data_IF_014056045510
#
_entry.id   IF_014056045510
#
_cell.length_a   1.000
_cell.length_b   1.000
_cell.length_c   1.000
_cell.angle_alpha   90.00
_cell.angle_beta   90.00
_cell.angle_gamma   90.00
#
_symmetry.space_group_name_H-M   'P 1'
#
loop_
_entity.id
_entity.type
_entity.pdbx_description
1 polymer ?
#
# COMPACT_ATOMS: atom_id res chain seq x y z
N UNK A 1 -14.08 8.86 24.29
CA UNK A 1 -12.91 8.43 24.02
C UNK A 1 -11.89 8.91 23.49
N UNK A 2 -10.28 9.18 24.02
CA UNK A 2 -9.66 10.23 24.02
C UNK A 2 -9.08 9.98 22.29
N UNK A 3 -9.27 11.15 21.17
CA UNK A 3 -8.76 11.11 19.93
C UNK A 3 -7.28 11.22 19.81
N UNK A 4 -6.48 10.07 19.91
CA UNK A 4 -4.86 10.19 19.83
C UNK A 4 -4.77 10.22 18.66
N UNK A 5 -4.23 10.98 18.42
CA UNK A 5 -3.64 11.44 17.05
C UNK A 5 -2.63 10.57 16.68
N UNK A 6 -2.97 9.44 15.61
CA UNK A 6 -2.49 8.82 14.97
C UNK A 6 -1.57 9.60 14.50
N UNK A 7 -0.07 9.17 14.73
CA UNK A 7 0.71 9.35 13.55
C UNK A 7 0.35 8.85 12.57
N UNK A 8 0.64 9.89 11.13
CA UNK A 8 0.62 9.22 9.75
C UNK A 8 1.14 8.33 9.44
N UNK A 9 1.08 7.29 8.75
CA UNK A 9 2.12 6.21 8.21
C UNK A 9 2.57 7.15 6.91
N UNK A 10 4.40 7.31 7.16
CA UNK A 10 5.58 8.06 6.26
C UNK A 10 5.18 7.16 5.22
N UNK A 11 5.63 7.85 3.79
CA UNK A 11 6.03 7.50 2.57
C UNK A 11 7.03 6.63 2.39
N UNK A 12 8.35 6.60 3.25
CA UNK A 12 9.87 6.69 3.39
C UNK A 12 9.94 5.12 4.35
N UNK A 13 8.93 4.81 5.13
CA UNK A 13 8.63 3.17 6.32
C UNK A 13 8.26 2.66 5.30
N UNK A 14 7.70 2.59 3.95
CA UNK A 14 7.37 1.36 3.02
C UNK A 14 8.79 0.79 2.62
N UNK A 15 8.83 -0.78 2.47
CA UNK A 15 9.84 -1.58 1.91
C UNK A 15 10.24 -1.05 0.77
N UNK A 16 11.29 -1.61 0.21
CA UNK A 16 11.58 -1.38 -0.87
C UNK A 16 11.56 0.26 -1.97
N UNK A 17 11.39 1.21 -1.39
CA UNK A 17 11.06 2.43 -1.77
C UNK A 17 12.44 3.11 -2.32
N UNK A 18 12.03 3.88 -3.57
CA UNK A 18 13.48 5.14 -3.77
C UNK A 18 13.40 5.95 -2.80
N UNK A 19 15.26 6.33 -1.85
CA UNK A 19 14.51 7.44 -1.35
C UNK A 19 14.84 9.08 -2.11
N UNK A 20 14.87 8.83 -3.42
CA UNK A 20 15.51 9.69 -3.94
C UNK A 20 13.83 10.05 -4.95
N UNK A 21 13.19 9.44 -4.83
CA UNK A 21 11.56 9.61 -5.32
C UNK A 21 10.80 10.37 -4.19
N UNK A 22 10.91 9.51 -2.94
CA UNK A 22 10.68 10.07 -1.46
C UNK A 22 10.92 11.60 -1.00
N UNK A 23 12.17 11.84 -1.37
CA UNK A 23 12.96 13.78 -1.28
C UNK A 23 12.01 13.99 -2.13
N UNK A 24 11.94 13.91 -3.23
CA UNK A 24 10.90 14.85 -4.10
C UNK A 24 9.67 14.72 -3.73
N UNK A 25 9.18 13.85 -3.11
CA UNK A 25 7.69 13.94 -2.91
C UNK A 25 7.64 14.82 -1.36
N UNK A 26 8.56 14.82 -0.85
CA UNK A 26 8.76 15.34 0.50
C UNK A 26 8.80 17.19 -0.08
N UNK A 27 9.49 17.70 -0.68
CA UNK A 27 9.76 18.54 -1.68
C UNK A 27 8.27 19.70 -1.99
N UNK A 28 7.68 18.50 -2.53
CA UNK A 28 6.05 19.02 -2.91
C UNK A 28 5.56 18.98 -1.99
N UNK A 29 5.37 19.01 -0.28
CA UNK A 29 4.70 18.82 0.94
C UNK A 29 3.82 17.45 1.05
N UNK A 30 4.07 16.30 0.11
CA UNK A 30 3.28 14.94 0.13
C UNK A 30 4.60 13.78 1.18
N UNK A 31 4.44 13.71 1.86
CA UNK A 31 5.07 12.69 3.03
C UNK A 31 4.81 11.55 3.94
N UNK A 32 3.34 10.83 3.91
CA UNK A 32 2.80 10.49 4.49
C UNK A 32 1.84 9.74 3.29
N UNK A 33 1.07 8.58 3.61
CA UNK A 33 0.44 7.85 2.93
C UNK A 33 -1.55 8.61 2.88
N UNK A 34 -1.62 9.29 3.69
CA UNK A 34 -2.95 9.72 4.03
C UNK A 34 -2.45 10.91 2.96
N UNK A 35 -1.15 11.56 2.46
CA UNK A 35 -0.76 12.75 1.48
C UNK A 35 -1.07 12.15 0.09
N UNK A 36 -0.84 11.30 0.06
CA UNK A 36 -0.43 10.40 -1.56
C UNK A 36 -1.70 9.69 -1.91
N UNK A 37 -2.75 9.58 -1.12
CA UNK A 37 -3.73 8.84 -1.19
C UNK A 37 -4.80 10.05 -1.96
N UNK A 38 -4.45 10.95 -1.10
CA UNK A 38 -5.76 12.00 -1.59
C UNK A 38 -5.33 13.21 -2.52
N UNK A 39 -3.73 12.93 -2.85
CA UNK A 39 -3.39 13.54 -4.39
C UNK A 39 -3.16 12.91 -5.62
N UNK A 40 -3.46 11.44 -5.38
CA UNK A 40 -2.87 10.39 -6.17
C UNK A 40 -4.20 9.71 -6.54
N UNK A 41 -5.58 10.30 -5.99
CA UNK A 41 -6.74 9.54 -5.93
C UNK A 41 -7.53 9.10 -7.22
N UNK A 42 -6.78 9.63 -8.13
CA UNK A 42 -7.71 9.91 -9.99
C UNK A 42 -6.11 9.49 -10.38
N UNK A 43 -6.62 9.43 -11.81
CA UNK A 43 -5.27 9.23 -12.76
C UNK A 43 -5.23 10.16 -13.38
N UNK A 44 -5.54 11.37 -13.14
CA UNK A 44 -5.26 12.71 -13.57
C UNK A 44 -4.47 13.66 -12.13
N UNK A 45 -5.44 13.00 -10.91
CA UNK A 45 -4.15 13.29 -9.63
C UNK A 45 -2.85 12.79 -9.75
N UNK A 46 -2.38 11.45 -10.12
CA UNK A 46 -1.21 10.42 -10.55
C UNK A 46 -0.42 11.38 -11.47
N UNK A 47 -0.98 11.83 -12.37
CA UNK A 47 -0.05 12.23 -13.34
C UNK A 47 0.17 14.07 -13.05
N UNK A 48 -0.55 14.94 -12.31
CA UNK A 48 -0.36 15.84 -11.92
C UNK A 48 0.85 15.64 -10.79
N UNK A 49 1.10 15.28 -10.32
CA UNK A 49 1.43 14.99 -8.60
C UNK A 49 2.94 14.35 -9.60
N UNK A 50 3.29 12.92 -10.16
CA UNK A 50 4.21 12.54 -10.67
C UNK A 50 5.26 14.15 -11.74
N UNK A 51 4.38 14.98 -12.30
CA UNK A 51 4.51 16.16 -13.08
C UNK A 51 5.43 16.65 -11.84
N UNK A 52 4.69 17.24 -10.87
CA UNK A 52 4.84 18.46 -9.97
C UNK A 52 6.39 17.94 -8.94
N UNK A 53 6.75 16.80 -8.78
CA UNK A 53 7.50 15.97 -8.50
C UNK A 53 8.46 15.73 -8.67
N UNK A 54 8.28 15.61 -10.15
CA UNK A 54 9.42 15.25 -11.23
C UNK A 54 9.91 13.82 -11.06
N UNK A 55 8.36 13.03 -10.47
CA UNK A 55 9.27 11.47 -10.22
C UNK A 55 8.42 10.76 -11.50
N UNK A 56 8.66 9.51 -11.97
CA UNK A 56 8.13 8.21 -12.70
C UNK A 56 6.57 8.19 -12.55
N UNK A 57 5.56 8.13 -13.07
CA UNK A 57 4.45 8.06 -13.17
C UNK A 57 4.01 6.68 -12.24
N UNK A 58 5.23 5.49 -12.50
CA UNK A 58 4.96 4.32 -12.55
C UNK A 58 5.29 4.35 -10.63
N UNK A 59 6.06 5.06 -10.02
CA UNK A 59 6.40 5.45 -9.06
C UNK A 59 5.22 5.76 -7.66
N UNK A 60 4.55 6.71 -8.55
CA UNK A 60 3.30 7.45 -7.63
C UNK A 60 2.02 6.16 -7.75
N UNK A 61 2.31 5.75 -8.99
CA UNK A 61 1.27 4.51 -8.69
C UNK A 61 1.36 3.27 -7.56
N UNK A 62 2.74 2.57 -7.46
CA UNK A 62 3.24 1.69 -6.75
C UNK A 62 2.93 2.58 -5.04
N UNK A 63 3.39 3.84 -5.00
CA UNK A 63 3.18 4.45 -3.46
C UNK A 63 1.92 4.85 -3.46
N UNK A 64 1.06 4.80 -4.10
CA UNK A 64 -0.64 4.82 -3.92
C UNK A 64 -1.06 3.48 -3.78
N UNK A 65 -0.76 2.40 -4.25
CA UNK A 65 -0.81 0.83 -4.42
C UNK A 65 -0.55 1.12 -3.03
N UNK A 66 0.95 0.99 -2.70
CA UNK A 66 1.33 0.49 -1.45
C UNK A 66 0.41 1.33 0.02
N UNK A 67 -0.02 2.67 -0.26
CA UNK A 67 -0.60 3.64 0.72
C UNK A 67 -1.81 3.35 0.87
N UNK A 68 -2.84 2.66 -0.31
CA UNK A 68 -4.14 2.17 -0.31
C UNK A 68 -4.37 0.70 0.76
N UNK A 69 -3.12 -0.18 0.46
CA UNK A 69 -2.67 -1.39 1.20
C UNK A 69 -2.25 -0.84 2.91
N UNK A 70 -1.67 -0.09 2.79
CA UNK A 70 -1.51 0.32 4.33
C UNK A 70 -2.69 0.99 5.09
N UNK A 71 -4.32 1.11 4.74
CA UNK A 71 -5.28 1.41 5.33
C UNK A 71 -5.57 0.67 6.24
N UNK A 72 -5.66 -0.70 5.61
CA UNK A 72 -6.08 -2.06 6.17
C UNK A 72 -5.33 -2.24 7.68
N UNK A 73 -6.13 -2.34 8.76
CA UNK A 73 -5.54 -2.83 10.10
C UNK A 73 -4.45 -3.98 9.95
N UNK A 74 -3.40 -3.41 10.68
CA UNK A 74 -2.33 -4.53 11.01
C UNK A 74 -1.55 -4.43 9.61
N UNK A 75 -1.82 -4.01 8.42
CA UNK A 75 -0.98 -3.94 7.21
C UNK A 75 -0.38 -2.76 7.26
N UNK A 76 1.42 -2.96 7.54
CA UNK A 76 2.69 -1.83 7.56
C UNK A 76 3.21 -2.11 6.17
N UNK A 77 4.13 -1.63 6.44
CA UNK A 77 5.05 -1.26 5.22
C UNK A 77 5.68 -2.38 4.81
N UNK A 78 6.17 -3.01 5.32
CA UNK A 78 6.58 -4.63 4.90
C UNK A 78 5.55 -5.33 3.93
N UNK A 79 4.23 -5.68 4.53
CA UNK A 79 3.51 -6.46 4.10
C UNK A 79 2.41 -5.70 3.27
N UNK A 80 2.53 -4.43 3.15
CA UNK A 80 1.52 -4.17 2.17
C UNK A 80 2.34 -4.41 0.88
N UNK A 81 4.24 -4.40 0.94
CA UNK A 81 4.71 -4.59 0.18
C UNK A 81 4.65 -5.85 -0.72
N UNK A 82 4.92 -6.57 0.10
CA UNK A 82 4.55 -8.23 -0.10
C UNK A 82 3.29 -8.60 -0.94
N UNK A 83 2.25 -7.92 -0.45
CA UNK A 83 0.71 -7.94 -1.06
C UNK A 83 0.69 -7.23 -2.88
N UNK A 84 1.36 -6.13 -2.75
CA UNK A 84 2.04 -5.40 -3.85
C UNK A 84 2.35 -6.74 -4.47
N UNK A 85 3.55 -7.24 -4.37
CA UNK A 85 4.81 -7.79 -5.20
C UNK A 85 4.53 -8.84 -5.46
N UNK A 86 3.75 -9.76 -5.05
CA UNK A 86 2.39 -10.62 -5.15
C UNK A 86 1.08 -10.89 -5.91
N UNK A 87 1.11 -9.44 -6.70
CA UNK A 87 0.08 -9.27 -7.60
C UNK A 87 -1.17 -8.93 -6.50
N UNK A 88 -1.48 -8.57 -5.38
CA UNK A 88 -2.45 -8.08 -4.48
C UNK A 88 -2.32 -6.66 -4.54
N UNK A 89 -2.33 -5.77 -5.37
CA UNK A 89 -1.60 -4.35 -5.12
C UNK A 89 -3.25 -3.59 -5.25
N UNK A 90 -4.04 -3.57 -4.85
CA UNK A 90 -5.55 -2.75 -4.77
C UNK A 90 -6.08 -3.70 -3.50
N UNK A 91 -6.74 -2.73 -2.95
CA UNK A 91 -7.61 -3.12 -1.66
C UNK A 91 -8.93 -4.09 -2.56
N UNK A 92 -8.90 -3.66 -3.48
CA UNK A 92 -10.39 -4.22 -4.06
C UNK A 92 -10.18 -5.62 -4.40
N UNK A 93 -9.05 -6.06 -5.20
CA UNK A 93 -8.17 -7.19 -5.38
C UNK A 93 -7.88 -7.74 -4.29
N UNK A 94 -7.94 -7.71 -3.16
CA UNK A 94 -7.78 -8.30 -2.17
C UNK A 94 -8.79 -8.79 -1.14
N UNK A 95 -9.97 -7.81 -1.59
CA UNK A 95 -11.31 -8.08 -0.70
C UNK A 95 -11.60 -9.27 -1.72
N UNK A 96 -11.42 -9.77 -2.83
CA UNK A 96 -11.32 -10.78 -3.91
C UNK A 96 -11.25 -12.04 -3.57
N UNK A 97 -9.90 -12.18 -2.53
CA UNK A 97 -9.57 -13.61 -2.54
C UNK A 97 -10.31 -14.13 -1.44
N UNK A 98 -10.28 -15.47 -1.46
CA UNK A 98 -10.56 -16.60 -0.52
C UNK A 98 -9.10 -17.16 0.28
N UNK A 99 -9.41 -17.20 1.65
CA UNK A 99 -8.43 -17.20 2.69
C UNK A 99 -6.98 -17.75 2.20
N UNK A 100 -7.69 -19.20 2.23
CA UNK A 100 -6.60 -20.53 2.09
C UNK A 100 -5.44 -20.06 0.54
N UNK A 101 -6.14 -19.09 -0.43
CA UNK A 101 -5.61 -18.83 -1.53
C UNK A 101 -4.70 -17.47 -1.26
N UNK A 102 -5.42 -16.85 -0.78
CA UNK A 102 -4.21 -15.39 -0.35
C UNK A 102 -2.93 -16.09 0.37
N UNK A 103 -3.15 -16.84 1.26
CA UNK A 103 -2.38 -17.44 2.13
C UNK A 103 -1.23 -18.29 1.35
N UNK A 104 -1.58 -19.38 0.35
CA UNK A 104 -0.91 -19.89 -0.43
C UNK A 104 0.31 -19.23 -1.43
N UNK A 105 -0.90 -18.10 -1.51
CA UNK A 105 -0.34 -16.93 -3.01
C UNK A 105 1.09 -16.34 -2.06
N UNK A 106 0.79 -15.60 -0.71
CA UNK A 106 1.73 -15.13 -0.01
C UNK A 106 3.32 -15.89 0.21
N UNK A 107 2.31 -17.49 0.66
CA UNK A 107 3.67 -18.37 1.16
C UNK A 107 4.48 -19.01 -0.09
N UNK A 108 4.03 -18.89 -0.83
CA UNK A 108 4.58 -19.25 -1.98
C UNK A 108 5.50 -18.02 -2.84
N UNK A 109 5.27 -16.73 -2.78
CA UNK A 109 5.78 -15.60 -3.48
C UNK A 109 7.21 -15.36 -2.05
N UNK A 110 6.82 -15.40 -1.27
CA UNK A 110 7.64 -15.67 0.02
C UNK A 110 8.62 -16.61 0.03
N UNK A 111 8.27 -18.00 -0.63
CA UNK A 111 9.52 -19.10 -0.60
C UNK A 111 10.14 -18.91 -1.71
N UNK A 112 9.73 -18.57 -2.98
CA UNK A 112 10.48 -18.80 -4.50
C UNK A 112 11.00 -17.25 -4.68
N UNK A 113 10.95 -16.37 -3.97
CA UNK A 113 11.77 -15.30 -4.23
C UNK A 113 12.77 -14.48 -3.15
N UNK A 114 12.38 -15.43 -1.96
CA UNK A 114 13.53 -14.72 -1.02
C UNK A 114 12.74 -13.52 -0.36
N UNK A 115 11.45 -13.29 -0.68
CA UNK A 115 10.95 -11.89 0.18
C UNK A 115 11.50 -11.79 1.12
N UNK A 116 12.04 -10.42 1.70
CA UNK A 116 12.57 -10.19 3.36
C UNK A 116 11.49 -10.20 4.14
N UNK A 117 10.26 -10.12 3.60
CA UNK A 117 9.20 -10.38 5.32
C UNK A 117 8.67 -11.72 4.92
N UNK A 118 7.98 -12.27 6.42
CA UNK A 118 6.87 -13.29 6.17
C UNK A 118 5.45 -13.02 5.61
N UNK A 119 4.97 -14.37 5.42
CA UNK A 119 3.57 -14.52 4.54
C UNK A 119 2.55 -14.60 6.31
N UNK A 120 1.91 -13.71 5.96
CA UNK A 120 0.52 -13.83 7.11
C UNK A 120 0.08 -14.89 7.41
N UNK A 121 0.01 -14.98 8.54
CA UNK A 121 -1.22 -16.29 9.37
C UNK A 121 -2.32 -15.67 9.32
N UNK A 122 -3.07 -17.49 9.28
CA UNK A 122 -4.22 -17.62 8.43
C UNK A 122 -4.95 -17.03 8.95
N UNK A 123 -5.35 -16.57 10.28
CA UNK A 123 -6.07 -15.37 10.84
C UNK A 123 -6.07 -14.18 10.80
N UNK A 124 -4.83 -13.55 10.19
CA UNK A 124 -4.45 -12.51 9.99
C UNK A 124 -4.94 -12.04 8.53
N UNK A 125 -4.73 -13.15 7.37
CA UNK A 125 -5.59 -13.57 6.03
C UNK A 125 -7.02 -13.17 6.28
N UNK A 126 -7.86 -14.21 6.84
CA UNK A 126 -9.20 -14.18 7.18
C UNK A 126 -9.64 -12.50 7.67
N UNK A 127 -9.18 -12.11 8.54
CA UNK A 127 -9.10 -10.46 8.97
C UNK A 127 -8.63 -9.29 8.03
N UNK A 128 -7.64 -9.18 7.34
CA UNK A 128 -7.11 -8.30 6.36
C UNK A 128 -8.17 -8.65 5.17
N UNK A 129 -8.91 -9.95 5.00
CA UNK A 129 -9.77 -9.96 3.87
C UNK A 129 -11.01 -9.39 4.28
N UNK A 130 -11.76 -9.37 5.35
CA UNK A 130 -12.89 -8.64 6.02
C UNK A 130 -12.49 -7.27 6.30
N UNK A 131 -11.78 -6.72 6.50
CA UNK A 131 -11.21 -5.29 6.68
C UNK A 131 -11.53 -5.15 5.02
N UNK A 132 -11.00 -5.46 3.98
CA UNK A 132 -10.64 -4.64 2.85
C UNK A 132 -11.76 -4.93 2.02
N UNK A 133 -12.88 -5.82 2.54
CA UNK A 133 -14.73 -6.09 2.08
C UNK A 133 -15.59 -4.88 2.60
N UNK A 134 -15.36 -4.43 3.90
CA UNK A 134 -15.74 -3.37 4.60
C UNK A 134 -15.34 -2.00 4.05
N UNK A 135 -13.60 -2.01 3.68
CA UNK A 135 -13.07 -0.55 3.58
C UNK A 135 -13.61 0.20 2.56
N UNK A 136 -14.42 1.57 2.75
CA UNK A 136 -14.72 2.20 1.76
C UNK A 136 -13.24 2.78 0.66
N UNK A 137 -14.39 2.27 -0.55
CA UNK A 137 -13.46 2.90 -2.21
C UNK A 137 -12.55 4.57 -1.86
N UNK A 138 -11.60 4.43 -1.71
CA UNK A 138 -10.63 5.81 -2.03
C UNK A 138 -9.73 6.21 -2.83
N UNK A 139 -9.78 5.54 -3.64
CA UNK A 139 -8.28 5.49 -4.92
C UNK A 139 -9.21 5.00 -5.85
N UNK A 140 -9.65 5.87 -7.02
CA UNK A 140 -9.93 5.30 -8.41
C UNK A 140 -8.63 4.40 -9.30
N UNK A 141 -8.81 3.14 -9.93
CA UNK A 141 -8.06 2.78 -10.91
C UNK A 141 -8.14 3.32 -11.64
#
# INVERSE_FOLDING_TARGET
>A
MTNKKRNPFKLKDFHSVDPKHIARLEAVGVKTADQILKAGRTSPGRSDLAARAGIPPEAILELVKLSDLSRLPGVKGIRARLYYAAGVDTVEKLAGYEPDELLRLTSEYVHCTGFPGIAPLPKEVSSTILNARNLPKLVEW
#
